data_IF_525195372741
#
_entry.id   IF_525195372741
#
_cell.length_a   1.000
_cell.length_b   1.000
_cell.length_c   1.000
_cell.angle_alpha   90.00
_cell.angle_beta   90.00
_cell.angle_gamma   90.00
#
_symmetry.space_group_name_H-M   'P 1'
#
loop_
_entity.id
_entity.type
_entity.pdbx_description
1 polymer ?
#
# COMPACT_ATOMS: atom_id res chain seq x y z
N UNK A 1 40.64 -26.77 27.37
CA UNK A 1 39.21 -27.09 26.19
C UNK A 1 38.15 -25.50 26.42
N UNK A 2 38.12 -24.93 24.73
CA UNK A 2 37.15 -23.51 24.89
C UNK A 2 36.50 -24.32 23.81
N UNK A 3 34.94 -23.85 24.97
CA UNK A 3 33.37 -24.38 23.96
C UNK A 3 32.89 -22.82 23.65
N UNK A 4 33.27 -22.78 22.21
CA UNK A 4 32.80 -21.52 21.46
C UNK A 4 30.64 -22.09 21.46
N UNK A 5 30.14 -21.37 22.10
CA UNK A 5 28.38 -21.16 21.60
C UNK A 5 28.49 -20.30 20.65
N UNK A 6 27.71 -21.12 19.59
CA UNK A 6 27.33 -20.55 18.84
C UNK A 6 25.77 -20.16 18.90
N UNK A 7 25.72 -19.10 18.62
CA UNK A 7 23.72 -18.62 19.15
C UNK A 7 23.14 -18.49 17.57
N UNK A 8 22.72 -19.03 17.13
CA UNK A 8 21.44 -19.37 15.96
C UNK A 8 20.60 -18.26 15.79
N UNK A 9 20.80 -17.54 15.25
CA UNK A 9 19.80 -16.44 15.00
C UNK A 9 18.78 -17.16 13.76
N UNK A 10 17.62 -17.08 14.76
CA UNK A 10 16.17 -17.82 13.86
C UNK A 10 15.70 -16.53 12.83
N UNK A 11 16.16 -16.48 11.78
CA UNK A 11 15.45 -15.50 10.56
C UNK A 11 13.93 -16.10 10.44
N UNK A 12 13.20 -15.51 11.71
CA UNK A 12 11.63 -15.49 10.66
C UNK A 12 11.11 -14.70 9.74
N UNK A 13 11.21 -15.19 8.65
CA UNK A 13 10.63 -14.50 7.44
C UNK A 13 8.67 -14.75 7.88
N UNK A 14 8.64 -13.04 8.13
CA UNK A 14 7.37 -12.69 7.99
C UNK A 14 6.41 -12.88 7.11
N UNK A 15 5.49 -14.01 6.70
CA UNK A 15 5.01 -14.00 5.59
C UNK A 15 3.84 -12.99 5.38
N UNK A 16 4.13 -12.03 4.70
CA UNK A 16 3.25 -11.18 4.04
C UNK A 16 1.90 -12.10 3.38
N UNK A 17 0.50 -11.55 3.68
CA UNK A 17 -0.33 -12.59 3.61
C UNK A 17 -0.94 -11.24 2.50
N UNK A 18 -0.19 -11.32 1.16
CA UNK A 18 -0.74 -10.41 0.23
C UNK A 18 -1.96 -11.06 -0.20
N UNK A 19 -3.27 -11.01 0.28
CA UNK A 19 -4.39 -10.84 -0.03
C UNK A 19 -4.94 -10.64 -1.22
N UNK A 20 -5.50 -11.93 -2.45
CA UNK A 20 -5.36 -11.58 -3.47
C UNK A 20 -6.64 -10.24 -3.69
N UNK A 21 -5.96 -9.43 -4.65
CA UNK A 21 -7.52 -8.13 -5.26
C UNK A 21 -8.37 -8.71 -5.79
N UNK A 22 -9.72 -8.62 -5.68
CA UNK A 22 -10.36 -9.07 -6.34
C UNK A 22 -11.46 -7.83 -7.18
N UNK A 23 -12.11 -8.32 -7.97
CA UNK A 23 -12.81 -7.30 -8.61
C UNK A 23 -14.36 -6.88 -7.77
N UNK A 24 -15.03 -5.69 -8.36
CA UNK A 24 -16.51 -5.82 -7.64
C UNK A 24 -17.08 -6.88 -7.92
N UNK A 25 -16.97 -7.26 -9.05
CA UNK A 25 -17.88 -8.60 -9.08
C UNK A 25 -17.48 -10.14 -8.65
N UNK A 26 -16.33 -9.73 -8.01
CA UNK A 26 -16.29 -10.96 -6.89
C UNK A 26 -14.93 -12.01 -7.05
N UNK A 27 -14.24 -11.65 -8.54
CA UNK A 27 -13.11 -12.29 -9.02
C UNK A 27 -11.91 -11.93 -8.75
N UNK A 28 -11.20 -13.11 -8.87
CA UNK A 28 -10.18 -12.33 -8.79
C UNK A 28 -8.94 -12.24 -9.95
N UNK A 29 -8.11 -10.94 -9.39
CA UNK A 29 -7.67 -9.98 -10.49
C UNK A 29 -6.07 -10.91 -10.72
N UNK A 30 -6.13 -11.06 -12.39
CA UNK A 30 -4.98 -11.91 -12.44
C UNK A 30 -3.81 -10.96 -12.88
N UNK A 31 -2.21 -11.61 -12.26
CA UNK A 31 -1.15 -10.78 -12.34
C UNK A 31 -1.06 -9.58 -14.09
N UNK A 32 -1.65 -10.65 -14.76
CA UNK A 32 -0.86 -9.93 -16.29
C UNK A 32 -1.96 -8.15 -16.07
N UNK A 33 -3.17 -8.78 -15.44
CA UNK A 33 -3.79 -7.04 -15.12
C UNK A 33 -3.50 -6.41 -13.89
N UNK A 34 -2.92 -6.61 -12.96
CA UNK A 34 -2.50 -6.20 -11.97
C UNK A 34 -1.62 -5.00 -11.96
N UNK A 35 -1.01 -5.19 -13.26
CA UNK A 35 0.04 -4.16 -13.57
C UNK A 35 -0.75 -2.66 -13.71
N UNK A 36 -2.08 -2.65 -14.21
CA UNK A 36 -2.64 -1.13 -13.75
C UNK A 36 -3.14 -0.89 -12.79
N UNK A 37 -3.41 -1.88 -11.88
CA UNK A 37 -3.23 -1.32 -10.32
C UNK A 37 -1.77 -0.76 -9.41
N UNK A 38 -0.98 -1.15 -10.15
CA UNK A 38 0.46 -0.85 -9.54
C UNK A 38 0.86 0.74 -9.72
N UNK A 39 0.45 1.45 -8.92
CA UNK A 39 0.78 3.20 -8.71
C UNK A 39 1.29 3.47 -7.55
N UNK A 40 1.92 4.17 -7.23
CA UNK A 40 2.39 4.71 -5.91
C UNK A 40 0.99 5.34 -5.32
N UNK A 41 0.74 5.31 -3.61
CA UNK A 41 -0.63 5.59 -2.90
C UNK A 41 -0.48 7.40 -3.37
N UNK A 42 -1.76 7.81 -4.03
CA UNK A 42 -2.10 9.23 -4.37
C UNK A 42 -1.11 9.61 -5.36
N UNK A 43 -0.50 8.38 -6.27
CA UNK A 43 0.15 9.35 -7.70
C UNK A 43 -1.20 9.15 -8.69
N UNK A 44 -1.54 10.72 -8.89
CA UNK A 44 -2.86 10.82 -9.48
C UNK A 44 -2.07 10.19 -11.48
N UNK A 45 -0.93 10.85 -11.22
CA UNK A 45 -0.43 11.12 -12.70
C UNK A 45 -0.63 9.06 -13.29
N UNK A 46 0.06 8.50 -12.30
CA UNK A 46 0.28 7.08 -12.54
C UNK A 46 -1.21 6.68 -12.89
N UNK A 47 -1.82 6.98 -11.99
CA UNK A 47 -3.52 6.36 -11.98
C UNK A 47 -3.77 6.60 -13.47
N UNK A 48 -3.60 8.05 -13.81
CA UNK A 48 -4.66 8.66 -15.26
C UNK A 48 -4.14 7.86 -16.82
N UNK A 49 -2.55 7.75 -16.02
CA UNK A 49 -1.67 6.23 -17.25
C UNK A 49 -2.33 5.17 -17.12
N UNK A 50 -2.04 4.44 -16.20
CA UNK A 50 -2.84 3.35 -16.82
C UNK A 50 -4.29 3.18 -16.64
N UNK A 51 -5.11 3.91 -16.02
CA UNK A 51 -6.12 3.89 -17.03
C UNK A 51 -6.55 3.99 -18.21
N UNK A 52 -5.61 5.27 -19.14
CA UNK A 52 -5.88 5.37 -20.25
C UNK A 52 -5.15 3.77 -21.23
N UNK A 53 -3.99 3.36 -20.65
CA UNK A 53 -3.50 2.21 -20.86
C UNK A 53 -4.58 1.00 -20.71
N UNK A 54 -5.84 0.95 -19.99
CA UNK A 54 -6.06 -0.17 -19.58
C UNK A 54 -7.33 -0.09 -20.51
N UNK A 55 -8.12 1.16 -20.72
CA UNK A 55 -9.05 1.53 -21.79
C UNK A 55 -8.27 1.00 -22.98
N UNK A 56 -7.51 1.54 -23.68
CA UNK A 56 -6.94 0.65 -24.75
C UNK A 56 -6.65 -0.01 -25.20
N UNK A 57 -6.39 -1.11 -24.05
CA UNK A 57 -6.08 -2.53 -23.99
C UNK A 57 -7.20 -3.13 -24.11
N UNK A 58 -8.19 -2.83 -23.33
CA UNK A 58 -9.91 -3.12 -23.05
C UNK A 58 -10.23 -2.91 -24.19
N UNK A 59 -9.83 -2.40 -25.73
CA UNK A 59 -10.88 -2.29 -26.56
C UNK A 59 -10.67 -3.25 -27.54
N UNK A 60 -10.53 -4.89 -27.54
CA UNK A 60 -10.63 -5.84 -28.16
C UNK A 60 -11.45 -6.22 -27.01
N UNK A 61 -11.66 -6.93 -25.66
CA UNK A 61 -13.05 -6.63 -25.03
C UNK A 61 -13.78 -6.32 -25.37
N UNK A 62 -13.61 -4.81 -25.63
CA UNK A 62 -15.23 -4.25 -26.18
C UNK A 62 -15.96 -4.51 -27.39
N UNK A 63 -14.50 -4.48 -28.09
CA UNK A 63 -15.55 -4.34 -29.41
C UNK A 63 -15.47 -5.62 -30.35
N UNK A 64 -14.89 -6.67 -30.06
CA UNK A 64 -14.13 -8.05 -30.72
C UNK A 64 -15.85 -9.07 -30.72
N UNK A 65 -15.69 -9.61 -31.79
CA UNK A 65 -16.53 -10.23 -32.39
C UNK A 65 -16.60 -11.44 -31.17
N UNK A 66 -17.38 -12.12 -30.33
CA UNK A 66 -17.14 -12.96 -29.54
C UNK A 66 -16.94 -14.71 -29.79
N UNK A 67 -17.28 -14.74 -31.07
CA UNK A 67 -17.28 -16.05 -31.48
C UNK A 67 -15.32 -15.94 -32.27
N UNK A 68 -14.84 -15.02 -31.71
CA UNK A 68 -13.27 -14.74 -32.50
C UNK A 68 -12.72 -13.96 -31.25
N UNK A 69 -12.91 -14.01 -30.22
CA UNK A 69 -12.29 -13.36 -29.49
C UNK A 69 -11.11 -13.83 -28.36
N UNK A 70 -11.37 -15.25 -28.18
CA UNK A 70 -9.75 -16.06 -27.56
C UNK A 70 -8.54 -16.08 -28.66
N UNK A 71 -9.17 -16.42 -30.04
CA UNK A 71 -8.05 -15.79 -31.22
C UNK A 71 -7.24 -14.29 -31.28
N UNK A 72 -8.22 -13.12 -31.20
CA UNK A 72 -8.14 -12.08 -30.78
C UNK A 72 -7.22 -11.71 -29.86
N UNK A 73 -7.38 -12.12 -28.63
CA UNK A 73 -6.31 -12.00 -27.46
C UNK A 73 -5.55 -12.32 -27.64
N UNK A 74 -5.07 -13.80 -28.36
CA UNK A 74 -3.72 -14.72 -28.30
C UNK A 74 -2.96 -13.87 -29.19
N UNK A 75 -3.72 -13.42 -30.88
CA UNK A 75 -2.67 -12.80 -31.85
C UNK A 75 -2.29 -11.58 -31.35
N UNK A 76 -3.26 -10.60 -30.39
CA UNK A 76 -2.66 -9.10 -29.84
C UNK A 76 -1.79 -9.74 -28.69
N UNK A 77 -1.35 -10.99 -27.85
CA UNK A 77 -0.34 -11.35 -27.33
C UNK A 77 -0.94 -11.41 -25.73
N UNK A 78 -2.10 -11.20 -25.54
CA UNK A 78 -2.53 -10.88 -24.38
C UNK A 78 -2.39 -12.53 -23.78
N UNK A 79 -1.55 -12.06 -22.56
CA UNK A 79 -1.78 -13.45 -21.46
C UNK A 79 -3.15 -13.33 -20.33
N UNK A 80 -3.97 -14.39 -20.77
CA UNK A 80 -5.49 -14.64 -20.17
C UNK A 80 -5.46 -15.97 -19.25
N UNK A 81 -4.02 -16.52 -18.82
CA UNK A 81 -3.77 -17.63 -18.24
C UNK A 81 -5.08 -18.76 -18.63
N UNK A 82 -5.76 -19.52 -17.16
CA UNK A 82 -6.35 -20.38 -17.24
C UNK A 82 -8.10 -19.82 -17.37
N UNK A 83 -8.08 -18.44 -17.95
CA UNK A 83 -9.96 -18.35 -18.01
C UNK A 83 -10.27 -18.49 -19.22
N UNK A 84 -11.51 -18.24 -19.57
CA UNK A 84 -12.14 -18.04 -20.85
C UNK A 84 -11.77 -16.41 -21.15
N UNK A 85 -12.01 -16.53 -22.27
CA UNK A 85 -11.70 -15.04 -23.50
C UNK A 85 -12.81 -14.00 -22.58
N UNK A 86 -14.05 -14.28 -22.07
CA UNK A 86 -15.44 -13.75 -21.66
C UNK A 86 -15.11 -12.99 -20.20
N UNK A 87 -14.74 -14.21 -19.00
CA UNK A 87 -13.78 -14.19 -17.63
C UNK A 87 -13.18 -13.14 -17.96
N UNK A 88 -11.67 -13.66 -18.62
CA UNK A 88 -10.76 -12.38 -18.67
C UNK A 88 -11.18 -10.82 -18.98
N UNK A 89 -12.11 -10.46 -20.42
CA UNK A 89 -13.14 -9.55 -20.43
C UNK A 89 -13.50 -8.94 -19.50
N UNK A 90 -14.10 -9.79 -19.10
CA UNK A 90 -15.29 -9.36 -17.93
C UNK A 90 -13.91 -8.39 -16.97
N UNK A 91 -13.11 -9.36 -16.07
CA UNK A 91 -12.37 -8.67 -15.42
C UNK A 91 -11.39 -7.85 -15.90
N UNK A 92 -10.73 -7.67 -16.81
CA UNK A 92 -9.99 -6.56 -18.10
C UNK A 92 -11.08 -5.53 -17.72
N UNK A 93 -12.32 -4.69 -17.48
CA UNK A 93 -13.16 -3.86 -17.97
C UNK A 93 -13.49 -3.32 -15.88
N UNK A 94 -13.69 -4.69 -15.23
CA UNK A 94 -13.65 -3.89 -13.94
C UNK A 94 -12.54 -3.35 -13.66
N UNK A 95 -10.99 -3.57 -14.04
CA UNK A 95 -10.07 -3.37 -13.21
C UNK A 95 -9.98 -1.99 -13.76
N UNK A 96 -10.35 -1.94 -15.40
CA UNK A 96 -10.13 -0.38 -16.02
C UNK A 96 -11.34 0.43 -14.87
N UNK A 97 -12.25 0.01 -14.57
CA UNK A 97 -13.05 1.19 -13.75
C UNK A 97 -12.17 1.37 -11.89
N UNK A 98 -12.07 0.52 -11.65
CA UNK A 98 -11.28 0.37 -10.51
C UNK A 98 -9.86 1.00 -9.78
N UNK A 99 -9.34 1.46 -10.99
CA UNK A 99 -8.38 2.00 -10.79
C UNK A 99 -8.04 3.13 -10.13
N UNK A 100 -8.72 4.12 -10.42
CA UNK A 100 -8.81 5.50 -9.82
C UNK A 100 -9.27 5.19 -7.73
N UNK A 101 -10.27 4.30 -7.32
CA UNK A 101 -10.58 3.78 -6.31
C UNK A 101 -9.80 2.64 -5.19
N UNK A 102 -8.70 2.18 -6.39
CA UNK A 102 -7.85 1.35 -5.63
C UNK A 102 -6.72 1.80 -4.77
N UNK A 103 -6.44 1.86 -3.78
CA UNK A 103 -4.92 2.68 -3.34
C UNK A 103 -4.56 1.45 -2.80
N UNK A 104 -3.44 0.71 -3.28
CA UNK A 104 -2.85 -0.30 -2.63
C UNK A 104 -1.98 -0.39 -1.11
N UNK A 105 -2.23 -1.54 -0.70
CA UNK A 105 -1.89 -1.61 0.81
C UNK A 105 -0.27 -1.09 1.04
N UNK A 106 -0.70 0.02 2.66
CA UNK A 106 0.66 0.61 3.22
C UNK A 106 1.54 -0.37 2.77
N UNK A 107 2.95 -0.33 2.53
CA UNK A 107 4.12 -1.06 3.13
C UNK A 107 5.07 -0.08 3.46
N UNK A 108 6.41 -0.95 4.53
CA UNK A 108 7.33 -0.53 4.88
C UNK A 108 8.53 0.74 4.10
N UNK A 109 8.53 0.23 2.90
CA UNK A 109 8.80 1.26 1.96
C UNK A 109 8.35 2.45 2.09
N UNK A 110 6.79 2.40 2.19
CA UNK A 110 5.94 3.70 2.38
C UNK A 110 6.11 4.24 3.71
N UNK A 111 6.71 3.97 4.46
CA UNK A 111 6.42 4.24 6.07
C UNK A 111 8.08 5.09 6.47
N UNK A 112 9.33 3.68 5.78
CA UNK A 112 10.96 3.88 6.64
C UNK A 112 11.31 4.61 5.39
N UNK A 113 11.47 4.43 4.18
CA UNK A 113 12.20 5.32 3.19
C UNK A 113 11.57 6.44 2.58
N UNK A 114 12.21 7.44 3.76
CA UNK A 114 11.83 8.80 3.60
C UNK A 114 12.08 9.22 2.06
N UNK A 115 13.76 8.83 1.39
CA UNK A 115 14.45 9.61 0.38
C UNK A 115 13.11 9.32 -0.82
N UNK A 116 12.31 8.31 -0.67
CA UNK A 116 10.78 8.65 -1.80
C UNK A 116 10.43 9.69 -2.45
N UNK A 117 9.85 10.59 -1.15
CA UNK A 117 9.50 11.39 -1.31
C UNK A 117 10.00 12.71 -1.73
N UNK A 118 11.47 13.06 -1.80
CA UNK A 118 12.08 13.88 -2.07
C UNK A 118 13.00 13.46 -3.61
N UNK A 119 12.30 13.12 -4.40
CA UNK A 119 12.68 12.70 -5.64
C UNK A 119 12.81 13.89 -6.65
N UNK A 120 12.10 14.92 -5.98
CA UNK A 120 11.92 16.35 -7.29
C UNK A 120 13.19 16.95 -7.05
N UNK A 121 12.84 18.02 -8.48
CA UNK A 121 13.87 19.03 -8.34
C UNK A 121 13.54 20.20 -7.47
N UNK A 122 14.14 20.98 -7.42
CA UNK A 122 14.14 22.17 -6.37
C UNK A 122 12.88 22.94 -6.79
N UNK A 123 13.12 23.35 -7.59
CA UNK A 123 12.03 24.08 -8.74
C UNK A 123 10.52 23.27 -9.22
N UNK A 124 10.76 22.30 -9.41
CA UNK A 124 9.36 21.31 -9.28
C UNK A 124 8.25 21.45 -8.50
N UNK A 125 7.47 22.33 -8.38
CA UNK A 125 6.00 22.68 -7.39
C UNK A 125 5.45 21.46 -8.21
N UNK A 126 5.28 21.05 -9.45
CA UNK A 126 4.10 20.12 -9.53
C UNK A 126 4.51 18.54 -8.88
N UNK A 127 5.71 18.50 -8.95
CA UNK A 127 6.20 16.99 -8.79
C UNK A 127 5.97 16.77 -6.60
N UNK A 128 6.91 18.54 -6.35
CA UNK A 128 6.19 18.35 -4.78
C UNK A 128 5.48 18.34 -4.09
N UNK A 129 3.97 19.09 -4.98
CA UNK A 129 2.60 18.62 -4.63
C UNK A 129 2.53 17.13 -4.78
N UNK A 130 2.91 16.46 -5.80
CA UNK A 130 2.31 15.12 -6.14
C UNK A 130 2.73 13.95 -4.92
N UNK A 131 3.88 14.29 -4.45
CA UNK A 131 4.82 13.64 -3.88
C UNK A 131 4.22 13.75 -2.08
N UNK A 132 3.98 15.37 -1.89
CA UNK A 132 3.26 15.85 -0.74
C UNK A 132 1.85 15.23 -0.49
N UNK A 133 1.20 15.23 -1.74
CA UNK A 133 -0.41 14.46 -1.40
C UNK A 133 0.24 12.74 -1.52
N UNK A 134 1.01 12.12 -1.74
CA UNK A 134 1.33 11.22 -1.85
C UNK A 134 1.50 10.45 -0.71
N UNK A 135 2.75 11.41 0.28
CA UNK A 135 2.65 11.00 1.62
C UNK A 135 1.99 10.77 2.66
N UNK A 136 0.58 12.26 2.30
CA UNK A 136 -0.25 12.80 3.28
C UNK A 136 -1.61 11.66 3.18
N UNK A 137 -1.61 10.66 2.03
CA UNK A 137 -2.23 9.73 2.09
C UNK A 137 -1.72 8.52 2.84
N UNK A 138 -0.45 8.86 2.41
CA UNK A 138 0.51 7.31 3.23
C UNK A 138 -0.35 7.25 4.47
N UNK A 139 0.40 8.61 4.95
CA UNK A 139 0.44 9.31 6.71
C UNK A 139 -1.01 8.40 7.15
N UNK A 140 -2.27 9.11 6.34
CA UNK A 140 -3.52 8.37 7.04
C UNK A 140 -4.32 7.45 7.06
N UNK A 141 -3.26 6.38 6.23
CA UNK A 141 -3.71 4.99 6.51
C UNK A 141 -2.21 4.08 7.23
N UNK A 142 -0.99 4.77 7.93
CA UNK A 142 0.01 4.59 8.51
C UNK A 142 -1.05 4.47 10.20
N UNK A 143 -1.58 5.45 10.36
CA UNK A 143 -2.24 5.74 11.48
C UNK A 143 -2.88 4.29 11.79
N UNK A 144 -3.33 3.11 10.98
CA UNK A 144 -4.25 2.18 10.57
C UNK A 144 -3.41 0.83 11.42
N UNK A 145 -2.08 1.06 10.77
CA UNK A 145 -1.43 -0.51 10.57
C UNK A 145 -0.41 -0.42 11.44
N UNK A 146 0.56 0.80 11.82
CA UNK A 146 1.84 1.33 11.81
C UNK A 146 2.05 1.91 13.34
N UNK A 147 3.18 1.77 13.65
CA UNK A 147 3.75 2.35 15.34
C UNK A 147 3.16 3.78 15.11
N UNK A 148 2.57 4.54 16.25
CA UNK A 148 2.57 6.17 16.36
C UNK A 148 3.79 6.68 16.65
N UNK A 149 5.00 6.69 16.87
CA UNK A 149 5.97 7.15 16.42
C UNK A 149 6.77 7.04 14.86
N UNK A 150 6.69 5.86 13.89
CA UNK A 150 6.48 5.75 12.71
C UNK A 150 5.99 6.63 11.92
N UNK A 151 4.66 6.95 12.03
CA UNK A 151 3.47 8.05 11.52
C UNK A 151 3.95 9.45 11.93
N UNK A 152 4.06 9.44 13.21
CA UNK A 152 4.64 10.56 13.51
C UNK A 152 6.39 10.80 12.80
N UNK A 153 6.97 10.20 12.98
CA UNK A 153 8.53 10.89 12.15
C UNK A 153 7.79 10.74 10.03
N UNK A 154 6.53 10.05 10.03
CA UNK A 154 6.28 9.64 8.27
C UNK A 154 5.67 11.62 8.67
N UNK A 155 4.94 12.13 9.49
CA UNK A 155 4.15 13.51 9.82
C UNK A 155 5.38 14.50 9.15
N UNK A 156 6.10 14.79 10.13
CA UNK A 156 7.18 15.54 9.57
C UNK A 156 8.02 15.43 8.20
N UNK A 157 8.47 14.13 8.12
CA UNK A 157 8.41 13.82 6.50
C UNK A 157 7.46 14.82 5.64
N UNK A 158 6.61 14.45 5.65
CA UNK A 158 5.08 15.05 4.59
C UNK A 158 5.51 16.48 4.59
N UNK A 159 5.30 17.10 5.89
CA UNK A 159 5.54 18.62 6.15
C UNK A 159 6.99 19.29 5.56
N UNK A 160 7.48 18.75 5.15
CA UNK A 160 8.84 19.12 4.68
C UNK A 160 9.30 18.97 3.23
N UNK A 161 8.52 18.27 2.82
CA UNK A 161 8.85 18.06 0.98
C UNK A 161 8.60 19.05 0.38
N UNK A 162 8.05 19.84 0.41
CA UNK A 162 7.81 21.85 -0.03
C UNK A 162 9.49 22.31 0.15
N UNK A 163 10.09 22.24 1.17
CA UNK A 163 11.29 22.50 1.83
C UNK A 163 12.26 21.89 0.58
N UNK A 164 12.08 20.35 0.96
CA UNK A 164 13.10 19.37 -0.12
C UNK A 164 14.40 19.37 1.28
N UNK A 165 14.09 19.13 2.23
CA UNK A 165 15.15 18.97 3.60
C UNK A 165 14.24 17.38 4.12
N UNK A 166 15.21 16.90 3.99
CA UNK A 166 15.11 15.52 5.04
C UNK A 166 15.37 15.58 5.74
N UNK A 167 13.97 15.37 6.79
CA UNK A 167 14.50 15.60 8.25
C UNK A 167 15.41 13.87 8.77
N UNK A 168 16.24 14.33 9.46
CA UNK A 168 16.99 13.65 10.57
C UNK A 168 16.22 13.03 12.17
N UNK A 169 16.28 11.57 12.16
CA UNK A 169 15.50 11.01 13.04
C UNK A 169 16.89 10.58 13.77
N UNK A 170 16.89 11.23 15.09
CA UNK A 170 18.35 9.69 15.69
C UNK A 170 16.97 8.63 16.72
N UNK A 171 17.59 7.28 16.39
CA UNK A 171 17.39 6.26 16.68
C UNK A 171 17.90 6.08 18.17
N UNK A 172 17.40 6.80 18.95
CA UNK A 172 17.45 6.70 20.23
C UNK A 172 16.38 5.61 21.00
N UNK A 173 17.51 4.44 21.75
CA UNK A 173 16.76 3.39 22.41
C UNK A 173 15.26 3.80 23.59
N UNK A 174 14.54 3.43 22.63
CA UNK A 174 13.04 3.37 23.04
C UNK A 174 13.20 1.98 24.64
N UNK A 175 13.40 3.27 25.84
CA UNK A 175 13.71 2.76 27.01
C UNK A 175 12.06 2.57 27.41
N UNK A 176 11.03 1.28 27.52
CA UNK A 176 10.17 1.24 28.13
C UNK A 176 10.03 1.56 29.47
N UNK A 177 9.47 2.24 29.92
CA UNK A 177 9.27 2.79 31.28
C UNK A 177 8.55 1.68 31.52
N UNK A 178 9.01 1.27 33.17
CA UNK A 178 7.82 0.57 33.47
C UNK A 178 7.06 0.95 33.77
N UNK A 179 5.94 0.69 33.45
CA UNK A 179 4.04 0.37 33.93
C UNK A 179 3.83 -0.14 35.00
N UNK A 180 3.79 1.54 36.35
CA UNK A 180 3.58 0.80 37.94
C UNK A 180 2.36 0.75 37.84
N UNK A 181 1.95 -0.12 38.49
CA UNK A 181 0.27 -0.51 38.34
C UNK A 181 0.31 -0.16 39.92
N UNK A 182 -0.27 1.38 40.02
CA UNK A 182 -1.36 1.66 40.88
C UNK A 182 -2.18 0.91 41.58
N UNK A 183 -1.80 0.73 43.26
CA UNK A 183 -2.72 -0.12 43.81
C UNK A 183 -4.25 0.48 44.40
N UNK A 184 -5.55 -0.66 43.58
CA UNK A 184 -6.48 -0.07 43.89
C UNK A 184 -6.52 -0.20 45.24
N UNK A 185 -7.33 0.86 45.97
CA UNK A 185 -7.47 0.60 47.68
C UNK A 185 -9.02 1.14 47.21
N UNK A 186 -10.24 -0.27 47.71
CA UNK A 186 -11.04 -0.76 47.87
C UNK A 186 -11.27 0.47 49.44
N UNK A 187 -12.56 1.34 48.94
CA UNK A 187 -12.94 2.11 50.42
C UNK A 187 -14.13 1.28 51.18
N UNK A 188 -14.18 1.13 52.50
CA UNK A 188 -15.33 0.39 53.26
C UNK A 188 -16.65 1.13 52.92
N UNK A 189 -17.52 -0.48 52.45
CA UNK A 189 -19.02 0.12 52.47
C UNK A 189 -19.35 0.41 54.08
N UNK A 190 -19.97 1.42 54.62
CA UNK A 190 -20.81 1.78 55.76
C UNK A 190 -22.41 1.75 55.60
N UNK A 191 -22.67 0.15 55.88
CA UNK A 191 -24.21 -0.11 55.90
C UNK A 191 -24.87 0.56 57.02
N UNK A 192 -25.81 1.62 56.86
CA UNK A 192 -26.81 2.16 57.96
C UNK A 192 -27.86 1.50 58.35
N UNK A 193 -27.89 1.01 59.73
CA UNK A 193 -28.98 0.24 60.36
C UNK A 193 -29.96 0.90 60.13
N UNK A 194 -31.11 0.03 60.27
CA UNK A 194 -32.47 0.63 60.34
C UNK A 194 -33.49 1.36 61.06
#
# INVERSE_FOLDING_TARGET
MKVKNIIALAITLASTISGAVITPSGLEIPESLMVYLRCPIGDSKCKNGKSSACVAHSNICRYDNPSSLDKSLRNAGYDIGTLTAEEYCKIHIEVCDMIYKYDPPVTDDDIYNYEKYFTCDEDDYLCKYNQNSSCQTVLKKCLESYPEDACQKLSIVCDNIDNGVIPIFDDEPVVDEPVVDEPVVDEPVVDEPL
#
